data_IF_270617798789
#
_entry.id   IF_270617798789
#
_cell.length_a   1.000
_cell.length_b   1.000
_cell.length_c   1.000
_cell.angle_alpha   90.00
_cell.angle_beta   90.00
_cell.angle_gamma   90.00
#
_symmetry.space_group_name_H-M   'P 1'
#
loop_
_entity.id
_entity.type
_entity.pdbx_description
1 polymer ?
#
# COMPACT_ATOMS: atom_id res chain seq x y z
N UNK A 1 3.39 -13.22 21.86
CA UNK A 1 3.24 -13.15 20.84
C UNK A 1 2.34 -12.01 20.55
N UNK A 2 2.71 -10.46 20.01
CA UNK A 2 1.62 -9.64 20.07
C UNK A 2 1.45 -9.28 18.64
N UNK A 3 -0.11 -9.15 18.48
CA UNK A 3 -0.48 -9.10 16.90
C UNK A 3 -0.34 -7.58 16.83
N UNK A 4 0.19 -7.34 15.68
CA UNK A 4 0.55 -6.12 15.35
C UNK A 4 -1.00 -5.46 14.80
N UNK A 5 -1.08 -3.93 15.64
CA UNK A 5 -2.09 -3.85 15.19
C UNK A 5 -2.69 -3.14 13.99
N UNK A 6 -3.54 -3.80 12.90
CA UNK A 6 -3.94 -3.46 11.53
C UNK A 6 -4.75 -2.12 11.76
N UNK A 7 -3.70 -0.92 11.08
CA UNK A 7 -4.16 0.50 10.94
C UNK A 7 -5.01 0.64 9.71
N UNK A 8 -4.94 -0.11 8.42
CA UNK A 8 -5.62 0.44 7.56
C UNK A 8 -7.29 0.78 7.80
N UNK A 9 -7.90 -0.39 8.55
CA UNK A 9 -9.26 -0.23 8.68
C UNK A 9 -9.82 1.36 9.70
N UNK A 10 -8.93 1.37 10.52
CA UNK A 10 -9.09 2.54 11.02
C UNK A 10 -8.66 3.98 10.23
N UNK A 11 -7.78 4.04 9.34
CA UNK A 11 -7.33 5.09 8.53
C UNK A 11 -8.21 4.60 7.48
N UNK A 12 -8.52 4.23 6.93
CA UNK A 12 -9.97 4.57 6.12
C UNK A 12 -11.27 4.92 7.01
N UNK A 13 -11.61 4.19 7.65
CA UNK A 13 -12.58 4.85 8.51
C UNK A 13 -12.49 6.18 8.45
N UNK A 14 -11.77 7.19 8.95
CA UNK A 14 -10.96 8.29 9.46
C UNK A 14 -11.07 9.01 8.16
N UNK A 15 -10.27 8.50 7.29
CA UNK A 15 -10.35 9.25 5.18
C UNK A 15 -11.69 9.49 5.35
N UNK A 16 -12.50 8.74 5.47
CA UNK A 16 -14.24 8.37 5.14
C UNK A 16 -14.99 9.44 5.60
N UNK A 17 -14.35 9.86 7.14
CA UNK A 17 -15.32 10.48 7.63
C UNK A 17 -14.87 11.80 7.91
N UNK A 18 -13.86 12.46 6.96
CA UNK A 18 -13.58 13.57 6.97
C UNK A 18 -13.76 14.21 5.53
N UNK A 19 -14.12 15.85 5.65
CA UNK A 19 -14.93 16.53 4.96
C UNK A 19 -13.26 17.36 4.62
N UNK A 20 -13.36 18.27 3.44
CA UNK A 20 -12.87 19.43 3.19
C UNK A 20 -13.55 20.10 2.26
N UNK A 21 -12.49 21.62 2.68
CA UNK A 21 -13.57 22.52 1.60
C UNK A 21 -12.56 22.76 0.34
N UNK A 22 -12.68 22.89 -0.87
CA UNK A 22 -12.22 23.04 -2.30
C UNK A 22 -11.95 23.93 -2.93
N UNK A 23 -11.39 24.46 -3.64
CA UNK A 23 -11.74 25.98 -4.78
C UNK A 23 -11.72 24.26 -6.24
N UNK A 24 -12.54 24.55 -6.84
CA UNK A 24 -12.26 23.58 -8.25
C UNK A 24 -11.46 24.78 -9.16
N UNK A 25 -11.55 25.72 -9.07
CA UNK A 25 -10.18 26.73 -10.66
C UNK A 25 -8.84 26.37 -9.81
N UNK A 26 -8.74 26.89 -8.76
CA UNK A 26 -7.25 26.60 -8.00
C UNK A 26 -6.64 25.77 -7.52
N UNK A 27 -7.46 24.73 -6.85
CA UNK A 27 -7.12 23.09 -6.04
C UNK A 27 -7.05 23.57 -4.85
N UNK A 28 -7.12 24.90 -4.54
CA UNK A 28 -6.40 25.08 -2.80
C UNK A 28 -7.59 24.32 -2.07
N UNK A 29 -7.43 23.49 -0.32
CA UNK A 29 -8.23 22.95 0.21
C UNK A 29 -7.90 23.23 1.73
N UNK A 30 -9.12 23.08 2.08
CA UNK A 30 -9.09 24.12 3.58
C UNK A 30 -9.86 23.18 4.55
N UNK A 31 -9.31 23.37 5.56
CA UNK A 31 -9.79 22.15 6.87
C UNK A 31 -11.77 22.85 7.27
N UNK A 32 -12.37 22.49 7.34
CA UNK A 32 -13.81 22.35 8.00
C UNK A 32 -14.13 23.24 9.07
N UNK A 33 -13.07 24.07 9.93
CA UNK A 33 -12.79 24.59 10.80
C UNK A 33 -13.72 26.24 10.41
N UNK A 34 -12.94 26.46 8.82
CA UNK A 34 -13.13 27.56 8.06
C UNK A 34 -14.34 27.81 7.75
N UNK A 35 -15.52 26.91 7.86
CA UNK A 35 -16.80 26.55 7.26
C UNK A 35 -17.38 27.74 6.82
N UNK A 36 -17.68 28.57 8.36
CA UNK A 36 -18.52 30.11 8.75
C UNK A 36 -18.02 30.83 7.76
N UNK A 37 -16.68 31.02 7.40
CA UNK A 37 -15.70 32.00 7.33
C UNK A 37 -16.29 31.99 5.60
N UNK A 38 -16.28 30.48 4.78
CA UNK A 38 -16.80 30.27 3.66
C UNK A 38 -18.53 30.96 3.07
N UNK A 39 -18.87 30.31 4.39
CA UNK A 39 -20.26 30.80 3.95
C UNK A 39 -20.62 32.27 3.92
N UNK A 40 -20.10 33.11 4.92
CA UNK A 40 -20.31 34.56 5.37
C UNK A 40 -19.76 34.79 3.96
N UNK A 41 -18.17 34.80 3.45
CA UNK A 41 -17.66 35.25 2.31
C UNK A 41 -18.31 34.47 0.89
N UNK A 42 -19.58 33.54 0.63
CA UNK A 42 -20.39 33.35 -0.42
C UNK A 42 -19.81 32.23 -1.31
N UNK A 43 -18.85 31.40 -0.54
CA UNK A 43 -18.03 30.36 -0.75
C UNK A 43 -16.72 31.32 -2.01
N UNK A 44 -16.82 32.23 -1.82
CA UNK A 44 -15.33 32.83 -2.80
C UNK A 44 -14.53 32.20 -2.37
N UNK A 45 -13.14 31.64 -2.99
CA UNK A 45 -11.76 31.17 -3.02
C UNK A 45 -10.73 32.63 -2.09
N UNK A 46 -10.43 32.28 -1.31
CA UNK A 46 -9.74 33.63 -0.89
C UNK A 46 -8.10 33.51 -1.83
N UNK A 47 -7.74 32.29 -1.96
CA UNK A 47 -6.52 32.63 -3.21
C UNK A 47 -6.44 33.11 -4.49
N UNK A 48 -7.88 32.58 -5.65
CA UNK A 48 -7.67 33.19 -6.65
C UNK A 48 -9.16 33.87 -6.81
N UNK A 49 -9.98 34.37 -6.63
CA UNK A 49 -11.13 35.43 -5.72
C UNK A 49 -11.97 34.90 -7.57
N UNK A 50 -11.88 34.16 -7.94
CA UNK A 50 -12.94 33.42 -9.09
C UNK A 50 -13.84 32.26 -8.85
N UNK A 51 -12.76 31.26 -8.05
CA UNK A 51 -13.43 30.01 -7.72
C UNK A 51 -14.30 30.09 -6.86
N UNK A 52 -15.30 29.18 -7.05
CA UNK A 52 -16.46 28.96 -5.56
C UNK A 52 -16.03 27.78 -5.37
N UNK A 53 -15.85 27.72 -3.97
CA UNK A 53 -15.03 26.69 -2.97
C UNK A 53 -16.91 25.43 -2.67
N UNK A 54 -16.72 24.41 -2.08
CA UNK A 54 -17.62 23.44 -2.27
C UNK A 54 -16.69 22.04 -1.03
N UNK A 55 -17.61 22.18 -0.44
CA UNK A 55 -17.17 20.68 0.56
C UNK A 55 -16.93 19.58 -0.30
N UNK A 56 -15.94 19.23 0.18
CA UNK A 56 -15.55 17.58 -0.95
C UNK A 56 -15.89 16.70 0.14
N UNK A 57 -15.82 15.27 0.56
CA UNK A 57 -14.96 14.43 1.15
C UNK A 57 -13.80 14.41 0.57
N UNK A 58 -12.74 13.89 1.81
CA UNK A 58 -11.09 13.25 1.05
C UNK A 58 -11.04 12.15 1.13
N UNK A 59 -12.02 11.22 1.43
CA UNK A 59 -12.13 9.76 0.40
C UNK A 59 -12.37 9.90 -0.79
N UNK A 60 -13.36 10.81 -1.39
CA UNK A 60 -13.28 11.12 -2.93
C UNK A 60 -12.05 11.58 -3.53
N UNK A 61 -11.56 12.10 -2.60
CA UNK A 61 -10.39 12.78 -3.71
C UNK A 61 -9.09 12.05 -3.50
N UNK A 62 -8.78 11.43 -2.18
CA UNK A 62 -7.90 10.33 -1.92
C UNK A 62 -8.06 9.30 -3.00
N UNK A 63 -9.69 8.78 -3.11
CA UNK A 63 -9.85 7.42 -3.46
C UNK A 63 -9.17 6.66 -4.77
N UNK A 64 -8.31 7.83 -5.83
CA UNK A 64 -7.65 7.87 -6.50
C UNK A 64 -6.29 7.27 -6.01
N UNK A 65 -5.82 8.15 -5.38
CA UNK A 65 -4.53 7.89 -4.90
C UNK A 65 -4.71 6.42 -3.98
N UNK A 66 -5.47 5.90 -3.14
CA UNK A 66 -5.90 4.73 -2.33
C UNK A 66 -6.19 3.64 -3.06
N UNK A 67 -6.69 3.69 -4.29
CA UNK A 67 -6.47 2.99 -5.03
C UNK A 67 -5.55 2.78 -6.13
N UNK A 68 -4.81 3.51 -6.33
CA UNK A 68 -3.30 3.72 -6.94
C UNK A 68 -2.30 2.80 -5.76
N UNK A 69 -2.42 3.26 -4.67
CA UNK A 69 -1.80 1.76 -3.59
C UNK A 69 -2.87 0.59 -3.54
N UNK A 70 -2.22 0.01 -4.78
CA UNK A 70 -2.96 -1.06 -5.33
C UNK A 70 -3.25 -2.50 -4.41
N UNK A 71 -4.38 -2.95 -4.82
CA UNK A 71 -4.47 -3.95 -4.08
C UNK A 71 -3.38 -5.27 -3.68
N UNK A 72 -2.60 -5.01 -4.72
CA UNK A 72 -1.35 -5.84 -4.55
C UNK A 72 -0.04 -5.28 -3.84
N UNK A 73 0.09 -4.42 -3.02
CA UNK A 73 0.79 -3.65 -2.53
C UNK A 73 0.19 -4.33 -1.21
N UNK A 74 -1.05 -4.86 -0.70
CA UNK A 74 -1.39 -5.46 0.50
C UNK A 74 -1.11 -7.02 0.38
N UNK A 75 0.60 -6.99 0.31
CA UNK A 75 1.37 -8.58 0.96
C UNK A 75 0.18 -9.33 2.39
N UNK A 76 -0.14 -10.14 2.16
CA UNK A 76 -0.52 -10.82 3.58
C UNK A 76 1.45 -11.06 4.26
N UNK A 77 1.03 -11.15 5.41
CA UNK A 77 2.12 -11.61 6.33
C UNK A 77 2.80 -12.47 6.14
N UNK A 78 2.77 -13.61 6.00
CA UNK A 78 3.13 -14.53 5.42
C UNK A 78 4.08 -14.40 3.76
N UNK A 79 3.86 -13.63 2.84
CA UNK A 79 4.27 -13.20 1.49
C UNK A 79 5.51 -12.00 2.52
N UNK A 80 4.94 -11.33 3.12
CA UNK A 80 6.24 -10.37 3.75
C UNK A 80 7.27 -11.04 3.82
N UNK A 81 7.14 -11.81 4.95
CA UNK A 81 8.10 -12.66 5.95
C UNK A 81 8.90 -13.95 4.69
N UNK A 82 8.21 -14.31 3.71
CA UNK A 82 8.59 -15.24 2.72
C UNK A 82 9.64 -13.84 1.64
N UNK A 83 9.18 -12.55 1.82
CA UNK A 83 10.34 -12.14 0.74
C UNK A 83 11.37 -11.65 1.22
N UNK A 84 10.88 -11.26 2.94
CA UNK A 84 12.69 -10.83 3.98
C UNK A 84 13.19 -12.42 3.95
N UNK A 85 12.83 -13.44 4.02
CA UNK A 85 13.54 -14.53 3.77
C UNK A 85 14.91 -14.55 2.72
N UNK A 86 14.10 -14.18 1.60
CA UNK A 86 14.65 -14.44 -0.12
C UNK A 86 15.90 -12.99 0.29
N UNK A 87 15.30 -12.11 0.64
CA UNK A 87 16.57 -10.86 0.61
C UNK A 87 17.42 -11.18 1.85
N UNK A 88 17.22 -11.73 2.79
CA UNK A 88 18.12 -11.91 3.36
C UNK A 88 18.99 -12.94 3.35
N UNK A 89 18.92 -14.17 2.98
CA UNK A 89 19.58 -15.25 2.09
C UNK A 89 20.33 -14.80 0.90
N UNK A 90 19.73 -13.92 0.43
CA UNK A 90 20.10 -13.59 -1.02
C UNK A 90 20.79 -14.29 -1.80
N UNK A 91 20.04 -15.79 -2.02
CA UNK A 91 19.94 -17.12 -2.89
C UNK A 91 18.30 -17.42 -3.20
N UNK A 92 18.44 -18.62 -4.14
CA UNK A 92 17.66 -19.32 -4.96
C UNK A 92 17.20 -20.10 -4.00
N UNK A 93 16.39 -20.28 -3.26
CA UNK A 93 15.25 -21.50 -2.26
C UNK A 93 14.32 -21.92 -2.55
N UNK A 94 14.54 -23.59 -2.30
CA UNK A 94 13.35 -24.54 -2.59
C UNK A 94 12.12 -23.72 -1.29
N UNK A 95 10.86 -24.09 -1.76
CA UNK A 95 10.02 -23.62 -1.21
C UNK A 95 10.22 -24.29 0.65
N UNK A 96 10.86 -25.79 0.58
CA UNK A 96 11.47 -26.56 1.34
C UNK A 96 12.45 -25.82 2.54
N UNK A 97 13.32 -25.20 2.14
CA UNK A 97 14.55 -24.05 2.50
C UNK A 97 13.82 -22.96 3.15
N UNK A 98 12.69 -22.43 2.63
CA UNK A 98 12.41 -21.22 3.07
C UNK A 98 11.24 -21.67 4.37
N UNK A 99 10.41 -22.86 4.15
CA UNK A 99 10.20 -23.36 5.33
C UNK A 99 10.72 -23.28 6.64
N UNK A 100 11.76 -23.68 6.33
CA UNK A 100 12.97 -23.76 7.64
C UNK A 100 13.07 -22.63 8.45
N UNK A 101 12.97 -21.61 8.25
CA UNK A 101 13.10 -20.10 8.71
C UNK A 101 11.49 -19.70 9.01
N UNK A 102 10.83 -20.10 9.12
CA UNK A 102 9.67 -19.82 9.33
C UNK A 102 8.85 -21.15 10.02
N UNK A 103 7.55 -20.45 10.59
CA UNK A 103 6.76 -21.77 10.98
C UNK A 103 5.49 -21.93 9.66
N UNK A 104 5.43 -22.53 8.98
CA UNK A 104 4.83 -22.64 7.63
C UNK A 104 5.37 -23.40 6.69
N UNK A 105 4.47 -24.41 6.41
CA UNK A 105 4.09 -25.35 6.09
C UNK A 105 4.92 -24.85 4.68
N UNK A 106 5.68 -25.80 3.52
CA UNK A 106 6.01 -25.39 1.93
C UNK A 106 5.29 -25.68 1.43
N UNK A 107 4.47 -26.43 1.84
CA UNK A 107 2.87 -26.50 0.78
C UNK A 107 2.40 -24.85 0.57
N UNK A 108 2.43 -24.14 1.51
CA UNK A 108 1.79 -23.03 1.82
C UNK A 108 2.60 -21.92 0.70
N UNK A 109 4.12 -21.88 1.81
CA UNK A 109 4.94 -21.09 0.41
C UNK A 109 5.13 -21.62 -1.20
N UNK A 110 4.88 -22.74 -1.40
CA UNK A 110 4.75 -23.02 -2.73
C UNK A 110 3.64 -21.79 -3.37
N UNK A 111 2.46 -21.93 -3.05
CA UNK A 111 1.01 -21.51 -3.09
C UNK A 111 1.74 -20.04 -2.93
N UNK A 112 1.73 -19.23 -2.22
CA UNK A 112 2.33 -18.15 -1.94
C UNK A 112 3.38 -17.02 -2.80
N UNK A 113 4.74 -18.24 -3.23
CA UNK A 113 5.44 -17.85 -3.94
C UNK A 113 5.13 -17.94 -5.47
N UNK A 114 3.88 -18.74 -5.83
CA UNK A 114 3.23 -18.49 -7.16
C UNK A 114 2.28 -17.21 -7.19
N UNK A 115 1.51 -16.82 -6.05
CA UNK A 115 0.99 -15.25 -6.05
C UNK A 115 2.25 -14.15 -5.89
N UNK A 116 3.15 -14.45 -5.58
CA UNK A 116 4.33 -13.41 -5.82
C UNK A 116 4.86 -13.22 -6.96
N UNK A 117 5.13 -14.53 -8.02
CA UNK A 117 5.49 -14.47 -9.06
C UNK A 117 4.23 -14.15 -10.16
N UNK A 118 3.03 -13.57 -10.02
CA UNK A 118 2.13 -13.32 -10.67
C UNK A 118 2.38 -11.96 -10.42
N UNK A 119 2.55 -11.44 -9.20
CA UNK A 119 2.87 -9.55 -8.94
C UNK A 119 4.26 -9.45 -9.33
N UNK A 120 5.10 -10.43 -9.73
CA UNK A 120 6.50 -9.75 -10.43
C UNK A 120 7.75 -9.88 -9.16
N UNK A 121 7.28 -10.13 -7.70
CA UNK A 121 7.51 -9.61 -6.97
C UNK A 121 9.22 -11.14 -6.60
N UNK A 122 8.91 -12.19 -7.04
CA UNK A 122 9.39 -13.24 -6.80
C UNK A 122 9.51 -14.23 -8.37
N UNK A 123 10.45 -14.78 -8.17
CA UNK A 123 11.26 -15.21 -9.64
C UNK A 123 11.10 -17.00 -9.92
N UNK A 124 10.78 -17.85 -10.28
CA UNK A 124 10.46 -19.50 -10.07
C UNK A 124 11.49 -19.54 -11.03
N UNK A 125 12.58 -20.53 -10.84
CA UNK A 125 13.34 -20.98 -11.70
C UNK A 125 13.30 -22.68 -11.61
N UNK A 126 12.58 -24.09 -12.77
CA UNK A 126 13.24 -25.06 -12.69
C UNK A 126 14.53 -25.13 -12.73
N UNK A 127 14.73 -26.39 -11.65
CA UNK A 127 16.15 -26.64 -11.70
C UNK A 127 16.30 -28.04 -11.42
N UNK A 128 16.03 -29.03 -12.86
CA UNK A 128 15.56 -30.42 -12.79
C UNK A 128 14.58 -30.90 -12.45
N UNK A 129 14.27 -31.49 -11.44
CA UNK A 129 12.97 -31.89 -10.31
C UNK A 129 12.09 -31.02 -9.66
N UNK A 130 12.90 -29.81 -9.11
CA UNK A 130 12.63 -28.78 -8.10
C UNK A 130 12.46 -27.58 -8.56
N UNK A 131 12.23 -26.69 -8.14
CA UNK A 131 11.49 -25.27 -8.10
C UNK A 131 12.22 -24.64 -7.00
N UNK A 132 13.21 -23.39 -7.29
CA UNK A 132 13.89 -22.79 -6.59
C UNK A 132 13.14 -21.27 -7.01
N UNK A 133 13.33 -20.16 -5.42
CA UNK A 133 12.44 -18.75 -5.83
C UNK A 133 13.81 -17.96 -5.58
N UNK A 134 13.32 -16.72 -5.87
CA UNK A 134 14.36 -15.66 -5.50
C UNK A 134 13.50 -14.52 -5.46
N UNK A 135 13.91 -13.76 -4.75
CA UNK A 135 13.51 -12.23 -4.95
C UNK A 135 13.53 -11.24 -6.20
N UNK A 136 13.36 -10.46 -6.64
CA UNK A 136 13.35 -9.52 -8.02
C UNK A 136 13.57 -8.34 -6.84
N UNK A 137 14.69 -7.85 -7.82
CA UNK A 137 15.06 -6.32 -7.85
C UNK A 137 13.79 -5.69 -7.75
N UNK A 138 12.42 -5.40 -8.44
CA UNK A 138 11.29 -5.00 -8.16
C UNK A 138 10.99 -4.87 -6.66
N UNK A 139 10.87 -6.21 -6.13
CA UNK A 139 10.48 -6.56 -4.82
C UNK A 139 11.76 -5.35 -3.45
N UNK A 140 12.52 -5.83 -3.86
CA UNK A 140 14.11 -5.18 -3.26
C UNK A 140 13.60 -3.55 -3.22
N UNK A 141 13.16 -3.00 -4.11
CA UNK A 141 12.84 -1.69 -4.25
C UNK A 141 11.79 -1.19 -3.73
N UNK A 142 10.68 -2.03 -3.53
CA UNK A 142 9.24 -1.51 -2.88
C UNK A 142 9.62 -1.42 -1.75
N UNK A 143 10.18 -3.13 -1.42
CA UNK A 143 10.01 -3.41 0.30
C UNK A 143 10.91 -3.20 1.31
N UNK A 144 12.37 -3.19 0.29
CA UNK A 144 13.39 -3.48 1.31
C UNK A 144 14.55 -1.53 0.72
N UNK A 145 14.55 -1.59 -0.08
CA UNK A 145 14.86 0.05 -0.65
C UNK A 145 14.20 0.97 0.83
N UNK A 146 15.81 0.88 1.91
CA UNK A 146 15.05 1.96 3.00
C UNK A 146 17.08 2.62 2.64
N UNK A 147 17.08 3.94 1.69
CA UNK A 147 17.68 4.71 1.67
C UNK A 147 17.31 6.04 2.09
N UNK A 148 17.83 6.13 3.27
CA UNK A 148 17.48 7.89 3.97
C UNK A 148 15.50 8.66 3.89
#
# INVERSE_FOLDING_TARGET
MQRCFNFNTTIHEFLAKRQTIRCPSCGAAYPMDKLKDFEFFKWKCPECDDGRCSVVRLSDEYKQEIARLDKALMLEEVEIEILEVLNQEDRRMRAKDISSFMDVTYQLIGKRTTKLQESGLVEKEQEGTFVRNSITQKAKDVYFSTQL
#
